data_IF_677672455847
#
_entry.id   IF_677672455847
#
_cell.length_a   1.000
_cell.length_b   1.000
_cell.length_c   1.000
_cell.angle_alpha   90.00
_cell.angle_beta   90.00
_cell.angle_gamma   90.00
#
_symmetry.space_group_name_H-M   'P 1'
#
loop_
_entity.id
_entity.type
_entity.pdbx_description
1 polymer ?
#
# COMPACT_ATOMS: atom_id res chain seq x y z
N UNK A 1 -15.88 12.02 22.12
CA UNK A 1 -16.46 12.93 20.86
C UNK A 1 -14.34 12.87 20.26
N UNK A 2 -14.07 12.00 19.14
CA UNK A 2 -13.27 11.99 18.54
C UNK A 2 -13.18 13.25 17.31
N UNK A 3 -12.20 13.94 17.28
CA UNK A 3 -11.91 14.88 15.94
C UNK A 3 -12.07 14.31 15.34
N UNK A 4 -12.34 13.97 14.03
CA UNK A 4 -12.47 13.83 12.81
C UNK A 4 -11.68 14.73 11.81
N UNK A 5 -10.09 14.89 11.62
CA UNK A 5 -8.88 15.84 11.29
C UNK A 5 -9.47 14.70 9.63
N UNK A 6 -9.49 15.93 8.44
CA UNK A 6 -9.58 15.49 7.58
C UNK A 6 -8.15 14.96 7.11
N UNK A 7 -8.28 13.45 6.24
CA UNK A 7 -7.02 12.84 6.37
C UNK A 7 -6.49 13.41 4.98
N UNK A 8 -5.46 13.86 4.98
CA UNK A 8 -4.70 14.16 3.40
C UNK A 8 -3.89 13.72 3.11
N UNK A 9 -4.64 12.42 2.84
CA UNK A 9 -4.28 11.07 2.29
C UNK A 9 -3.35 11.19 0.91
N UNK A 10 -2.19 11.98 0.72
CA UNK A 10 -1.27 11.91 -0.37
C UNK A 10 -0.59 10.33 -0.91
N UNK A 11 -0.17 9.78 0.33
CA UNK A 11 0.54 9.05 0.29
C UNK A 11 -0.29 7.79 0.91
N UNK A 12 0.14 6.25 -0.15
CA UNK A 12 -0.23 5.52 0.80
C UNK A 12 -0.16 4.75 2.02
N UNK A 13 -0.87 4.19 3.17
CA UNK A 13 -0.57 3.45 4.15
C UNK A 13 -0.85 1.93 4.23
N UNK A 14 0.54 1.34 4.75
CA UNK A 14 -0.05 0.11 4.73
C UNK A 14 0.58 -0.36 6.43
N UNK A 15 -0.02 -1.32 6.60
CA UNK A 15 0.34 -2.45 7.56
C UNK A 15 1.53 -3.06 6.79
N UNK A 16 2.25 -3.57 8.23
CA UNK A 16 4.12 -3.80 7.89
C UNK A 16 4.14 -5.00 6.97
N UNK A 17 3.44 -5.97 7.28
CA UNK A 17 3.79 -7.58 6.61
C UNK A 17 2.84 -7.26 5.31
N UNK A 18 1.99 -6.30 5.06
CA UNK A 18 1.17 -6.11 3.92
C UNK A 18 2.60 -5.23 2.93
N UNK A 19 2.93 -4.73 3.86
CA UNK A 19 4.26 -3.60 2.53
C UNK A 19 5.07 -5.11 2.00
N UNK A 20 5.62 -6.03 3.46
CA UNK A 20 6.95 -6.69 3.00
C UNK A 20 5.96 -7.67 1.84
N UNK A 21 4.89 -8.00 1.90
CA UNK A 21 4.17 -8.77 1.31
C UNK A 21 4.02 -8.30 -0.31
N UNK A 22 3.86 -6.77 -0.29
CA UNK A 22 3.45 -6.38 -2.19
C UNK A 22 5.01 -6.47 -2.82
N UNK A 23 6.17 -5.91 -1.58
CA UNK A 23 7.35 -5.87 -1.95
C UNK A 23 7.49 -7.40 -2.30
N UNK A 24 7.28 -8.48 -2.05
CA UNK A 24 8.06 -9.67 -1.86
C UNK A 24 7.49 -9.99 -3.72
N UNK A 25 5.73 -9.71 -3.71
CA UNK A 25 5.50 -10.06 -5.06
C UNK A 25 5.89 -8.99 -6.23
N UNK A 26 6.64 -7.89 -5.70
CA UNK A 26 6.82 -7.00 -6.94
C UNK A 26 8.56 -7.51 -7.63
N UNK A 27 8.97 -8.23 -6.40
CA UNK A 27 10.52 -8.76 -6.97
C UNK A 27 10.64 -10.13 -7.60
N UNK A 28 9.00 -10.95 -7.64
CA UNK A 28 8.87 -11.84 -8.39
C UNK A 28 9.09 -11.99 -9.85
N UNK A 29 9.29 -13.29 -9.98
CA UNK A 29 9.82 -13.03 -11.48
C UNK A 29 9.04 -12.96 -12.95
N UNK A 30 9.36 -13.40 -14.02
CA UNK A 30 9.02 -12.77 -15.28
C UNK A 30 7.91 -13.08 -15.69
N UNK A 31 6.76 -13.87 -15.33
CA UNK A 31 5.61 -13.83 -15.62
C UNK A 31 4.57 -12.60 -15.18
N UNK A 32 4.78 -11.39 -14.24
CA UNK A 32 4.45 -10.65 -13.68
C UNK A 32 4.36 -9.47 -15.20
N UNK A 33 5.57 -9.22 -15.64
CA UNK A 33 5.74 -8.26 -16.55
C UNK A 33 4.92 -8.44 -17.81
N UNK A 34 4.72 -9.84 -18.04
CA UNK A 34 3.66 -10.24 -19.01
C UNK A 34 2.22 -9.51 -19.37
N UNK A 35 1.39 -9.65 -17.71
CA UNK A 35 0.19 -9.45 -17.29
C UNK A 35 0.27 -7.81 -16.63
N UNK A 36 1.26 -7.14 -16.73
CA UNK A 36 1.01 -5.68 -15.78
C UNK A 36 1.15 -4.52 -17.33
N UNK A 37 0.98 -3.75 -17.28
CA UNK A 37 1.43 -2.48 -18.23
C UNK A 37 2.48 -1.78 -16.97
N UNK A 38 3.56 -1.90 -17.90
CA UNK A 38 4.72 -1.66 -17.29
C UNK A 38 4.74 -0.36 -16.38
N UNK A 39 3.83 0.86 -16.77
CA UNK A 39 3.44 1.85 -16.14
C UNK A 39 3.02 1.59 -14.85
N UNK A 40 1.79 0.77 -14.50
CA UNK A 40 1.35 0.51 -13.12
C UNK A 40 2.24 0.17 -12.62
N UNK A 41 2.84 -1.28 -12.94
CA UNK A 41 3.86 -1.12 -11.35
C UNK A 41 5.03 -0.45 -11.36
N UNK A 42 5.66 0.76 -12.33
CA UNK A 42 6.16 1.56 -12.16
C UNK A 42 5.52 2.43 -11.14
N UNK A 43 4.48 2.99 -11.20
CA UNK A 43 3.45 4.03 -10.52
C UNK A 43 3.55 3.30 -9.08
N UNK A 44 3.44 1.96 -8.83
CA UNK A 44 2.71 1.37 -7.60
C UNK A 44 4.35 1.27 -6.96
N UNK A 45 5.48 1.15 -7.43
CA UNK A 45 6.82 1.17 -7.23
C UNK A 45 7.39 2.84 -6.40
N UNK A 46 6.76 3.67 -7.22
CA UNK A 46 7.24 4.86 -6.73
C UNK A 46 6.28 5.58 -5.41
N UNK A 47 4.67 5.01 -5.44
CA UNK A 47 3.96 5.30 -4.59
C UNK A 47 4.51 4.51 -2.76
N UNK A 48 4.72 3.34 -3.06
CA UNK A 48 5.64 2.26 -2.43
C UNK A 48 7.00 2.83 -1.45
N UNK A 49 7.97 3.79 -2.20
CA UNK A 49 8.95 4.24 -1.57
C UNK A 49 8.18 5.52 -1.10
N UNK A 50 7.16 6.30 -0.89
CA UNK A 50 6.91 7.23 -0.16
C UNK A 50 5.87 6.84 1.24
N UNK A 51 5.36 5.75 1.18
CA UNK A 51 4.25 5.07 1.87
C UNK A 51 4.75 4.90 3.50
N UNK A 52 3.51 5.08 3.91
CA UNK A 52 3.90 5.37 5.13
C UNK A 52 3.35 3.74 6.24
N UNK A 53 4.29 2.83 6.67
CA UNK A 53 4.08 1.78 7.26
C UNK A 53 3.56 2.36 8.84
N UNK A 54 2.66 1.27 9.11
CA UNK A 54 1.64 1.83 10.28
C UNK A 54 1.49 0.02 10.89
N UNK A 55 1.48 0.18 12.21
CA UNK A 55 1.14 -1.15 13.21
C UNK A 55 -0.10 -1.58 12.91
N UNK A 56 -1.22 -2.13 12.65
CA UNK A 56 -2.47 -2.88 12.92
C UNK A 56 -3.09 -2.02 13.88
N UNK A 57 -2.71 -1.66 15.09
CA UNK A 57 -3.34 -1.70 16.05
C UNK A 57 -3.50 -0.16 16.16
N UNK A 58 -2.63 0.36 15.64
CA UNK A 58 -2.63 2.02 15.41
C UNK A 58 -3.25 2.54 13.83
N UNK A 59 -3.95 1.59 12.94
CA UNK A 59 -4.23 2.18 11.60
C UNK A 59 -6.24 2.36 11.94
N UNK A 60 -6.35 3.65 11.71
CA UNK A 60 -7.13 4.53 11.16
C UNK A 60 -8.29 3.31 10.37
N UNK A 61 -9.69 3.51 10.94
CA UNK A 61 -10.32 2.56 10.31
C UNK A 61 -11.25 2.78 9.05
N UNK A 62 -10.66 4.03 8.97
CA UNK A 62 -10.95 5.16 7.26
C UNK A 62 -9.80 4.66 6.38
N UNK A 63 -9.30 3.66 6.67
CA UNK A 63 -7.91 3.32 5.84
C UNK A 63 -8.88 2.00 4.73
N UNK A 64 -8.64 2.00 3.90
CA UNK A 64 -9.06 0.98 3.38
C UNK A 64 -7.74 -0.01 2.73
N UNK A 65 -7.62 -0.99 3.52
CA UNK A 65 -6.51 -2.42 3.53
C UNK A 65 -6.73 -3.19 2.87
N UNK A 66 -5.56 -4.08 2.56
CA UNK A 66 -6.01 -5.47 1.68
C UNK A 66 -6.57 -6.47 2.30
N UNK A 67 -7.54 -7.00 1.48
CA UNK A 67 -8.55 -7.99 2.11
C UNK A 67 -10.03 -6.95 2.85
N UNK A 68 -9.62 -5.75 2.84
CA UNK A 68 -11.14 -4.75 3.10
C UNK A 68 -12.41 -5.18 1.85
N UNK A 69 -13.53 -5.50 2.74
CA UNK A 69 -14.45 -5.84 1.95
C UNK A 69 -15.33 -4.36 1.73
#
# INVERSE_FOLDING_TARGET
MMERYPLRYGNLILERNDFLMVKKYLQGGPGLEEYTHDNVLALLRENLQKAIIMDETNMPSEIIRLYSI
#
